data_IF_611145455546
#
_entry.id   IF_611145455546
#
_cell.length_a   1.000
_cell.length_b   1.000
_cell.length_c   1.000
_cell.angle_alpha   90.00
_cell.angle_beta   90.00
_cell.angle_gamma   90.00
#
_symmetry.space_group_name_H-M   'P 1'
#
loop_
_entity.id
_entity.type
_entity.pdbx_description
1 polymer ?
#
# COMPACT_ATOMS: atom_id res chain seq x y z
N UNK A 1 15.62 -15.24 -0.15
CA UNK A 1 14.95 -14.97 1.16
C UNK A 1 13.55 -14.50 0.56
N UNK A 2 12.46 -15.08 0.31
CA UNK A 2 10.84 -14.13 0.36
C UNK A 2 10.52 -14.23 1.49
N UNK A 3 8.98 -13.15 1.21
CA UNK A 3 8.29 -13.48 2.88
C UNK A 3 6.87 -12.94 2.57
N UNK A 4 6.00 -13.14 3.10
CA UNK A 4 4.94 -12.24 2.77
C UNK A 4 4.15 -11.73 4.31
N UNK A 5 3.99 -10.75 4.53
CA UNK A 5 3.44 -10.10 5.66
C UNK A 5 2.18 -9.36 5.73
N UNK A 6 0.80 -9.80 6.65
CA UNK A 6 -0.19 -8.85 6.67
C UNK A 6 -0.12 -8.03 8.00
N UNK A 7 -0.76 -6.99 7.49
CA UNK A 7 -1.42 -5.76 8.68
C UNK A 7 -2.89 -6.24 9.13
N UNK A 8 -2.90 -6.37 10.42
CA UNK A 8 -4.61 -6.87 10.90
C UNK A 8 -4.64 -6.09 11.80
N UNK A 9 -5.97 -6.65 12.24
CA UNK A 9 -6.38 -6.15 14.01
C UNK A 9 -6.54 -7.72 14.49
N UNK A 10 -5.85 -8.03 15.83
CA UNK A 10 -6.47 -9.19 16.66
C UNK A 10 -7.73 -9.08 17.26
N UNK A 11 -8.30 -10.01 17.82
CA UNK A 11 -9.50 -10.31 18.27
C UNK A 11 -9.46 -9.11 19.58
N UNK A 12 -8.69 -8.40 20.11
CA UNK A 12 -8.98 -7.67 20.96
C UNK A 12 -8.60 -6.17 20.63
N UNK A 13 -8.66 -6.08 19.04
CA UNK A 13 -8.48 -4.81 18.28
C UNK A 13 -6.84 -4.33 18.68
N UNK A 14 -5.99 -4.97 18.86
CA UNK A 14 -4.55 -4.87 18.47
C UNK A 14 -3.95 -4.65 17.29
N UNK A 15 -3.45 -3.81 17.40
CA UNK A 15 -2.47 -3.91 15.86
C UNK A 15 -1.66 -4.67 15.79
N UNK A 16 -1.50 -6.63 15.06
CA UNK A 16 -0.81 -7.22 14.38
C UNK A 16 -0.11 -7.35 13.33
N UNK A 17 0.86 -7.64 13.11
CA UNK A 17 1.61 -8.15 11.98
C UNK A 17 1.85 -9.60 12.31
N UNK A 18 1.64 -9.82 11.34
CA UNK A 18 1.90 -11.90 10.68
C UNK A 18 2.87 -11.89 9.51
N UNK A 19 3.45 -12.33 9.70
CA UNK A 19 4.93 -12.62 8.75
C UNK A 19 5.05 -14.04 8.45
N UNK A 20 5.25 -14.54 7.03
CA UNK A 20 5.76 -15.78 6.51
C UNK A 20 6.93 -15.32 5.68
N UNK A 21 7.93 -15.83 6.65
CA UNK A 21 9.34 -15.70 5.97
C UNK A 21 10.07 -17.13 5.65
N UNK A 22 10.33 -17.04 4.17
CA UNK A 22 10.87 -18.17 3.47
C UNK A 22 12.46 -18.00 2.86
N UNK A 23 13.66 -19.02 3.82
CA UNK A 23 14.77 -18.68 3.51
C UNK A 23 14.73 -19.79 2.65
N UNK A 24 14.99 -20.13 1.17
CA UNK A 24 15.55 -20.78 0.04
C UNK A 24 17.04 -20.98 -0.18
N UNK A 25 18.11 -21.67 0.06
CA UNK A 25 18.97 -22.16 0.10
C UNK A 25 19.06 -23.28 -0.64
N UNK A 26 20.24 -22.73 -2.41
CA UNK A 26 20.92 -24.15 -2.53
C UNK A 26 22.31 -24.19 -2.14
N UNK A 27 22.57 -24.96 -3.55
CA UNK A 27 23.97 -25.45 -3.66
C UNK A 27 24.75 -26.27 -2.59
N UNK A 28 25.84 -26.03 -2.12
CA UNK A 28 26.69 -26.89 -1.35
C UNK A 28 26.12 -26.82 0.49
N UNK A 29 25.73 -25.43 0.39
CA UNK A 29 24.74 -25.10 1.95
C UNK A 29 23.41 -26.31 1.79
N UNK A 30 22.85 -26.33 0.78
CA UNK A 30 21.70 -27.19 1.01
C UNK A 30 21.76 -28.44 1.09
N UNK A 31 23.15 -28.69 0.60
CA UNK A 31 23.90 -30.68 1.16
C UNK A 31 24.05 -30.53 2.53
N UNK A 32 24.58 -29.30 2.90
CA UNK A 32 25.03 -29.43 4.36
C UNK A 32 23.83 -29.44 5.33
N UNK A 33 22.90 -28.52 5.02
CA UNK A 33 21.46 -28.79 5.86
C UNK A 33 20.85 -29.85 5.61
N UNK A 34 20.54 -30.54 4.10
CA UNK A 34 20.34 -32.13 4.23
C UNK A 34 21.10 -32.86 4.78
N UNK A 35 22.40 -33.39 4.77
CA UNK A 35 23.49 -33.73 5.72
C UNK A 35 23.14 -33.49 7.19
N UNK A 36 22.86 -32.60 7.13
CA UNK A 36 22.83 -32.28 8.79
C UNK A 36 21.45 -32.92 9.64
N UNK A 37 20.73 -33.03 8.57
CA UNK A 37 19.00 -33.28 9.44
C UNK A 37 19.07 -35.01 9.11
N UNK A 38 20.05 -35.53 8.32
CA UNK A 38 20.14 -37.00 8.51
C UNK A 38 21.28 -37.14 9.08
N UNK A 39 21.99 -36.77 9.93
CA UNK A 39 22.97 -36.81 10.92
C UNK A 39 22.03 -36.22 12.57
N UNK A 40 20.55 -36.37 12.48
CA UNK A 40 20.55 -35.63 14.13
C UNK A 40 20.54 -36.18 15.09
N UNK A 41 20.89 -35.79 15.95
CA UNK A 41 21.50 -36.10 17.49
C UNK A 41 22.61 -37.08 17.11
N UNK A 42 23.18 -37.11 15.95
CA UNK A 42 24.66 -37.72 16.25
C UNK A 42 25.35 -37.35 16.93
N UNK A 43 26.24 -37.85 17.97
CA UNK A 43 27.59 -37.71 18.49
C UNK A 43 28.92 -37.73 17.51
N UNK A 44 28.66 -38.03 16.43
CA UNK A 44 30.36 -37.97 15.73
C UNK A 44 31.01 -36.71 15.83
N UNK A 45 32.31 -36.61 16.27
CA UNK A 45 32.56 -35.46 16.85
C UNK A 45 32.91 -34.06 15.66
N UNK A 46 33.12 -34.63 14.57
CA UNK A 46 33.45 -34.06 13.36
C UNK A 46 32.03 -32.97 12.68
N UNK A 47 31.08 -33.28 13.45
CA UNK A 47 29.37 -32.14 13.67
C UNK A 47 30.06 -30.84 13.82
N UNK A 48 29.47 -29.87 13.03
CA UNK A 48 29.32 -28.48 13.58
C UNK A 48 28.85 -28.46 14.84
N UNK A 49 29.46 -27.38 15.92
CA UNK A 49 28.64 -27.49 17.35
C UNK A 49 27.14 -26.69 17.07
N UNK A 50 26.74 -26.31 15.71
CA UNK A 50 25.72 -25.72 15.53
C UNK A 50 24.42 -27.62 15.22
N UNK A 51 25.14 -28.37 14.82
CA UNK A 51 24.35 -29.64 14.34
C UNK A 51 24.32 -30.44 15.83
N UNK A 52 25.23 -30.15 16.34
CA UNK A 52 25.36 -30.96 17.47
C UNK A 52 24.53 -30.48 18.82
N UNK A 53 23.89 -29.59 18.50
CA UNK A 53 22.86 -28.78 19.33
C UNK A 53 21.35 -28.95 19.31
N UNK A 54 21.08 -30.13 18.37
CA UNK A 54 19.87 -30.95 18.26
C UNK A 54 20.20 -32.74 18.65
N UNK A 55 19.12 -32.72 19.79
CA UNK A 55 19.04 -33.86 19.99
C UNK A 55 18.56 -34.67 19.13
N UNK A 56 18.57 -36.21 19.00
CA UNK A 56 17.55 -37.52 18.19
C UNK A 56 16.54 -37.58 18.29
N UNK A 57 15.86 -37.42 19.34
CA UNK A 57 14.47 -37.00 19.87
C UNK A 57 13.72 -38.89 19.19
N UNK A 58 12.85 -38.31 18.96
CA UNK A 58 11.90 -39.89 17.74
C UNK A 58 13.14 -40.46 17.22
N UNK A 59 13.89 -39.97 16.43
CA UNK A 59 14.29 -41.05 14.98
C UNK A 59 15.08 -41.72 15.91
N UNK A 60 15.22 -42.78 15.01
CA UNK A 60 15.75 -44.17 15.13
C UNK A 60 16.84 -44.10 14.75
N UNK A 61 18.03 -45.70 15.23
CA UNK A 61 19.47 -45.50 14.63
C UNK A 61 19.24 -46.36 13.36
N UNK A 62 18.22 -46.94 12.84
CA UNK A 62 18.01 -47.32 11.42
C UNK A 62 17.70 -46.02 10.36
N UNK A 63 16.57 -44.89 10.83
CA UNK A 63 16.53 -43.39 10.06
C UNK A 63 17.82 -43.01 9.83
N UNK A 64 18.83 -43.27 11.11
CA UNK A 64 19.66 -42.06 10.33
C UNK A 64 21.06 -42.36 9.81
N UNK A 65 22.11 -41.74 9.34
CA UNK A 65 22.96 -41.94 8.11
C UNK A 65 22.53 -42.54 6.99
N UNK A 66 21.18 -42.75 6.60
CA UNK A 66 20.56 -43.53 5.31
C UNK A 66 20.86 -42.83 4.13
N UNK A 67 21.47 -41.48 4.21
CA UNK A 67 21.28 -40.78 2.87
C UNK A 67 20.34 -40.36 2.71
N UNK A 68 18.75 -40.53 3.23
CA UNK A 68 17.88 -39.86 2.17
C UNK A 68 17.06 -39.63 3.57
N UNK A 69 16.52 -38.26 3.50
CA UNK A 69 15.92 -37.16 4.66
C UNK A 69 14.84 -38.46 4.98
N UNK A 70 14.65 -39.05 6.09
CA UNK A 70 13.18 -39.58 6.32
C UNK A 70 11.96 -38.83 7.27
N UNK A 71 11.09 -38.96 7.03
CA UNK A 71 9.70 -38.21 7.83
C UNK A 71 9.89 -37.87 8.87
N UNK A 72 10.38 -39.06 9.92
CA UNK A 72 10.78 -38.41 11.53
C UNK A 72 11.87 -37.45 11.72
N UNK A 73 13.23 -37.69 10.66
CA UNK A 73 13.70 -36.56 11.02
C UNK A 73 13.33 -35.38 11.14
N UNK A 74 12.82 -35.26 9.61
CA UNK A 74 12.49 -33.52 9.28
C UNK A 74 11.03 -32.84 10.58
N UNK A 75 10.35 -33.83 11.23
CA UNK A 75 9.31 -33.62 11.77
C UNK A 75 10.19 -33.08 13.40
N UNK A 76 10.85 -34.36 13.48
CA UNK A 76 11.91 -33.83 14.80
C UNK A 76 12.89 -32.24 14.47
N UNK A 77 13.26 -32.35 13.87
CA UNK A 77 14.26 -31.29 13.12
C UNK A 77 13.26 -29.61 13.34
N UNK A 78 11.77 -29.79 12.40
CA UNK A 78 11.05 -28.95 12.53
C UNK A 78 10.48 -28.25 13.94
N UNK A 79 9.95 -29.31 14.66
CA UNK A 79 9.53 -29.97 16.36
C UNK A 79 10.61 -28.64 16.97
N UNK A 80 11.78 -29.29 16.75
CA UNK A 80 13.27 -29.07 17.58
C UNK A 80 13.23 -27.09 17.12
N UNK A 81 13.10 -26.97 15.90
CA UNK A 81 13.09 -25.75 15.76
C UNK A 81 12.43 -24.89 16.73
N UNK A 82 10.76 -25.29 16.39
CA UNK A 82 9.97 -24.43 16.93
C UNK A 82 9.54 -24.44 18.33
N UNK A 83 9.93 -25.43 19.24
CA UNK A 83 10.01 -25.65 20.47
C UNK A 83 11.02 -24.46 21.06
N UNK A 84 12.27 -24.51 20.33
CA UNK A 84 13.78 -23.60 21.25
C UNK A 84 13.50 -22.43 20.05
N UNK A 85 12.94 -21.97 19.46
CA UNK A 85 13.04 -20.81 17.98
C UNK A 85 14.12 -20.04 18.86
N UNK A 86 13.67 -19.35 20.50
CA UNK A 86 14.49 -18.42 20.32
C UNK A 86 15.88 -18.43 20.52
N UNK A 87 16.47 -19.76 20.66
CA UNK A 87 17.75 -20.47 21.08
C UNK A 87 18.21 -20.94 19.84
N UNK A 88 17.64 -22.23 19.90
CA UNK A 88 18.14 -23.25 18.73
C UNK A 88 18.16 -22.82 17.36
N UNK A 89 17.17 -22.51 17.09
CA UNK A 89 16.91 -21.33 15.42
C UNK A 89 17.60 -19.99 15.78
N UNK A 90 17.60 -19.40 16.26
CA UNK A 90 18.79 -17.96 16.59
C UNK A 90 20.12 -18.77 16.16
N UNK A 91 20.64 -19.38 16.59
CA UNK A 91 21.74 -20.12 16.54
C UNK A 91 21.91 -20.82 15.33
N UNK A 92 21.08 -21.67 14.97
CA UNK A 92 21.28 -22.36 13.73
C UNK A 92 21.15 -21.49 12.37
N UNK A 93 20.29 -20.11 12.36
CA UNK A 93 20.11 -19.36 11.24
C UNK A 93 21.56 -18.28 11.44
N UNK A 94 22.02 -17.97 12.72
CA UNK A 94 22.84 -16.58 12.55
C UNK A 94 24.77 -17.85 12.92
N UNK A 95 24.27 -18.70 13.53
CA UNK A 95 25.97 -19.27 13.70
C UNK A 95 26.60 -21.00 12.38
N UNK A 96 25.25 -20.90 12.03
CA UNK A 96 24.91 -22.12 11.11
C UNK A 96 24.78 -21.40 9.51
N UNK A 97 23.84 -20.52 8.98
CA UNK A 97 23.59 -19.87 8.25
C UNK A 97 24.50 -18.50 7.99
N UNK A 98 25.34 -18.34 8.81
CA UNK A 98 25.95 -16.77 8.89
C UNK A 98 24.53 -15.82 8.61
N UNK A 99 23.36 -15.47 8.88
CA UNK A 99 22.50 -14.77 9.01
C UNK A 99 21.94 -14.02 10.18
N UNK A 100 21.89 -12.81 10.76
CA UNK A 100 21.62 -12.14 11.73
C UNK A 100 20.03 -12.21 11.63
N UNK A 101 19.69 -13.21 12.73
CA UNK A 101 18.18 -13.21 13.04
C UNK A 101 16.76 -11.83 12.91
N UNK A 102 17.95 -10.98 14.12
CA UNK A 102 16.98 -9.90 14.22
C UNK A 102 16.79 -9.11 13.44
N UNK A 103 18.02 -8.97 12.32
CA UNK A 103 17.69 -7.94 11.23
C UNK A 103 17.07 -8.91 10.09
N UNK A 104 16.71 -10.09 9.79
CA UNK A 104 15.90 -11.18 9.30
C UNK A 104 14.64 -10.60 9.57
N UNK A 105 14.22 -10.95 10.78
CA UNK A 105 12.89 -10.76 11.06
C UNK A 105 12.30 -9.25 11.67
N UNK A 106 13.24 -8.59 11.83
CA UNK A 106 12.95 -7.13 12.08
C UNK A 106 12.91 -6.76 13.64
N UNK A 107 12.91 -8.00 14.19
CA UNK A 107 12.38 -7.87 16.17
C UNK A 107 13.05 -9.28 16.48
N UNK A 108 13.68 -8.98 17.25
CA UNK A 108 14.18 -10.46 18.14
C UNK A 108 13.33 -11.98 18.47
N UNK A 109 13.70 -13.01 17.62
CA UNK A 109 12.76 -14.10 18.12
C UNK A 109 11.87 -14.42 19.23
N UNK A 110 12.41 -13.64 20.31
CA UNK A 110 11.67 -13.82 21.84
C UNK A 110 10.56 -12.86 21.82
N UNK A 111 10.69 -11.95 21.16
CA UNK A 111 9.85 -11.33 21.14
C UNK A 111 8.60 -11.13 19.91
N UNK A 112 8.90 -12.10 19.09
CA UNK A 112 8.10 -12.99 18.36
C UNK A 112 7.46 -14.23 18.90
N UNK A 113 6.16 -14.24 18.65
CA UNK A 113 5.01 -15.55 18.76
C UNK A 113 5.49 -16.02 17.31
N UNK A 114 6.26 -16.97 17.28
CA UNK A 114 6.82 -18.16 16.42
C UNK A 114 5.46 -19.38 16.41
N UNK A 115 4.85 -19.29 15.24
CA UNK A 115 3.59 -20.36 15.15
C UNK A 115 3.82 -21.60 14.42
N UNK A 116 4.80 -21.54 13.93
CA UNK A 116 5.30 -22.77 12.71
C UNK A 116 7.02 -22.76 11.88
N UNK A 117 7.34 -23.45 12.24
CA UNK A 117 8.95 -23.56 11.78
C UNK A 117 8.98 -24.69 10.38
N UNK A 118 8.62 -24.96 9.38
CA UNK A 118 8.71 -25.84 7.78
C UNK A 118 9.92 -25.98 7.41
N UNK A 119 10.02 -26.97 7.21
CA UNK A 119 11.21 -27.79 6.01
C UNK A 119 10.62 -27.58 5.36
N UNK A 120 11.13 -27.80 3.78
CA UNK A 120 10.83 -27.72 2.27
C UNK A 120 11.81 -28.68 1.04
N UNK A 121 11.81 -29.85 1.46
CA UNK A 121 13.17 -30.38 0.06
C UNK A 121 12.40 -30.53 -0.69
N UNK A 122 11.10 -29.67 -1.75
CA UNK A 122 11.09 -29.39 -2.76
C UNK A 122 10.70 -31.00 -3.85
N UNK A 123 10.36 -32.12 -2.83
CA UNK A 123 10.08 -33.03 -3.42
C UNK A 123 11.08 -34.16 -3.37
N UNK A 124 12.46 -33.86 -3.16
CA UNK A 124 13.88 -34.65 -3.06
C UNK A 124 14.25 -34.90 -1.98
N UNK A 125 14.35 -36.16 -1.09
CA UNK A 125 14.42 -36.52 0.10
C UNK A 125 16.15 -36.93 0.26
N UNK A 126 16.68 -37.16 -0.95
CA UNK A 126 17.89 -37.38 -0.63
C UNK A 126 19.31 -36.62 -0.37
N UNK A 127 20.20 -36.90 0.24
CA UNK A 127 21.19 -35.89 0.85
C UNK A 127 22.02 -35.99 -0.51
N UNK A 128 21.71 -34.60 -1.15
CA UNK A 128 21.99 -34.33 -2.62
C UNK A 128 22.17 -32.99 -2.87
N UNK A 129 22.87 -31.96 -3.42
CA UNK A 129 22.88 -30.72 -4.16
C UNK A 129 21.54 -30.25 -4.70
N UNK A 130 20.44 -30.76 -3.51
CA UNK A 130 18.76 -30.03 -3.94
C UNK A 130 18.56 -28.71 -2.85
N UNK A 131 17.72 -28.07 -3.52
CA UNK A 131 17.15 -26.40 -2.77
C UNK A 131 16.59 -27.07 -1.52
N UNK A 132 16.93 -26.47 -0.06
CA UNK A 132 16.42 -26.60 1.05
C UNK A 132 15.43 -25.38 1.67
N UNK A 133 14.15 -25.41 1.71
CA UNK A 133 13.34 -23.91 1.59
C UNK A 133 13.41 -24.51 3.28
N UNK A 134 13.10 -22.94 4.40
CA UNK A 134 12.82 -23.10 6.05
C UNK A 134 11.66 -22.05 5.57
N UNK A 135 10.63 -22.28 6.13
CA UNK A 135 9.64 -21.22 6.40
C UNK A 135 9.15 -20.91 7.61
N UNK A 136 9.35 -19.96 8.14
CA UNK A 136 9.40 -19.58 9.51
C UNK A 136 7.48 -18.84 9.34
N UNK A 137 6.49 -18.63 10.30
CA UNK A 137 5.44 -18.00 10.18
C UNK A 137 5.43 -18.01 11.83
N UNK A 138 5.49 -16.22 11.77
CA UNK A 138 5.80 -15.38 12.68
C UNK A 138 4.38 -14.14 13.47
N UNK A 139 4.49 -14.19 14.46
CA UNK A 139 3.35 -12.85 14.82
C UNK A 139 4.03 -11.78 15.78
N UNK A 140 3.83 -10.86 15.42
CA UNK A 140 4.02 -9.62 16.21
C UNK A 140 2.52 -8.91 16.83
N UNK A 141 2.71 -8.56 17.91
CA UNK A 141 1.53 -7.58 18.28
C UNK A 141 2.55 -6.59 18.73
N UNK A 142 1.49 -5.45 17.77
CA UNK A 142 2.51 -3.95 17.62
C UNK A 142 1.86 -3.26 19.12
N UNK A 143 2.55 -3.19 20.15
CA UNK A 143 2.33 -2.36 21.37
C UNK A 143 1.82 -0.97 21.16
N UNK A 144 0.64 -0.23 21.81
CA UNK A 144 0.19 1.26 21.44
C UNK A 144 1.32 2.06 22.93
N UNK A 145 2.79 1.51 22.91
CA UNK A 145 3.72 2.38 23.80
C UNK A 145 3.13 4.11 23.43
N UNK A 146 2.38 4.69 24.07
CA UNK A 146 1.81 5.97 24.64
C UNK A 146 2.95 7.15 24.22
N UNK A 147 4.38 6.71 24.39
CA UNK A 147 5.12 7.61 23.70
C UNK A 147 5.76 7.53 22.14
N UNK A 148 5.39 7.24 21.41
CA UNK A 148 6.29 7.78 20.07
C UNK A 148 4.68 6.80 18.92
N UNK A 149 4.24 7.88 18.02
CA UNK A 149 3.26 7.86 17.25
C UNK A 149 4.02 6.75 16.35
N UNK A 150 3.26 5.97 16.07
CA UNK A 150 3.36 4.60 14.86
C UNK A 150 4.92 4.17 14.79
N UNK A 151 5.46 3.71 16.10
CA UNK A 151 7.10 3.45 15.95
C UNK A 151 7.25 2.85 14.72
N UNK A 152 8.50 3.58 13.88
CA UNK A 152 8.78 2.98 12.93
C UNK A 152 9.33 1.68 12.96
N UNK A 153 8.78 0.58 12.45
CA UNK A 153 9.59 -0.94 12.41
C UNK A 153 10.59 -1.09 11.16
N UNK A 154 11.49 -1.94 11.59
CA UNK A 154 12.23 -2.28 10.70
C UNK A 154 11.81 -3.85 10.50
N UNK A 155 11.02 -3.58 8.80
CA UNK A 155 10.65 -5.36 8.76
C UNK A 155 11.95 -5.76 8.16
N UNK A 156 13.16 -5.59 7.34
CA UNK A 156 13.99 -6.22 7.18
C UNK A 156 15.20 -5.48 7.36
N UNK A 157 16.54 -5.76 7.50
CA UNK A 157 17.32 -5.18 7.55
C UNK A 157 18.82 -6.06 6.30
N UNK A 158 19.63 -5.46 6.80
CA UNK A 158 21.32 -6.63 6.43
C UNK A 158 21.10 -7.68 6.93
N UNK A 159 20.80 -8.78 6.88
CA UNK A 159 20.82 -9.56 7.72
C UNK A 159 22.26 -10.93 7.25
N UNK A 160 22.57 -10.30 6.28
CA UNK A 160 24.60 -11.39 6.08
C UNK A 160 25.51 -10.60 6.93
N UNK A 161 25.86 -11.62 7.48
CA UNK A 161 27.00 -11.70 8.39
C UNK A 161 28.30 -11.43 7.95
N UNK A 162 29.36 -10.39 7.73
CA UNK A 162 30.41 -10.53 7.36
C UNK A 162 31.18 -11.99 7.62
N UNK A 163 31.91 -12.54 6.60
CA UNK A 163 32.69 -13.34 6.77
C UNK A 163 34.00 -13.52 5.94
N UNK A 164 35.35 -13.69 6.33
CA UNK A 164 36.45 -13.90 5.84
C UNK A 164 36.56 -14.84 4.74
N UNK A 165 35.73 -15.56 4.54
CA UNK A 165 34.68 -16.32 3.77
C UNK A 165 33.82 -16.52 3.30
N UNK A 166 33.62 -16.02 2.31
CA UNK A 166 31.96 -15.66 1.75
C UNK A 166 30.73 -16.92 2.00
N UNK A 167 30.17 -17.44 2.92
CA UNK A 167 29.11 -18.25 2.46
C UNK A 167 28.19 -18.33 1.46
N UNK A 168 27.41 -17.01 0.94
CA UNK A 168 26.72 -16.76 -0.29
C UNK A 168 27.12 -16.02 -0.89
N UNK A 169 27.28 -16.64 -2.48
CA UNK A 169 27.53 -15.63 -3.56
C UNK A 169 26.05 -14.80 -4.18
N UNK A 170 25.12 -15.48 -4.19
CA UNK A 170 24.04 -14.49 -4.62
C UNK A 170 23.17 -14.87 -3.65
N UNK A 171 22.46 -13.66 -3.14
CA UNK A 171 21.68 -13.32 -2.33
C UNK A 171 20.24 -12.37 -3.28
N UNK A 172 19.27 -12.93 -3.45
CA UNK A 172 17.84 -12.06 -3.70
C UNK A 172 16.56 -12.11 -2.16
N UNK A 173 15.79 -10.96 -2.57
CA UNK A 173 14.99 -10.84 -1.50
C UNK A 173 13.56 -10.17 -2.35
N UNK A 174 12.49 -10.80 -1.81
CA UNK A 174 11.22 -10.49 -2.62
C UNK A 174 9.98 -10.66 -1.15
N UNK A 175 9.43 -9.73 -1.14
CA UNK A 175 8.95 -9.38 0.22
C UNK A 175 7.34 -8.76 -0.49
N UNK A 176 5.90 -9.01 -0.28
CA UNK A 176 5.20 -8.52 -0.28
C UNK A 176 4.29 -8.74 1.02
N UNK A 177 3.59 -7.20 1.20
CA UNK A 177 3.14 -6.61 2.19
C UNK A 177 1.21 -6.85 1.90
N UNK A 178 0.39 -7.04 2.40
CA UNK A 178 -0.85 -6.85 2.25
C UNK A 178 -1.24 -6.02 3.90
N UNK A 179 -2.30 -4.37 3.58
CA UNK A 179 -2.74 -4.70 4.80
C UNK A 179 -4.36 -4.46 4.75
N UNK A 180 -5.16 -4.05 5.68
CA UNK A 180 -6.83 -4.48 5.54
C UNK A 180 -7.47 -3.25 5.06
N UNK A 181 -8.85 -2.69 4.70
CA UNK A 181 -9.41 -1.78 4.86
C UNK A 181 -9.28 -0.70 5.75
N UNK A 182 -8.96 -0.82 6.99
CA UNK A 182 -8.88 0.27 7.98
C UNK A 182 -7.03 0.28 8.69
N UNK A 183 -6.14 -0.76 7.90
CA UNK A 183 -4.67 -0.18 8.50
C UNK A 183 -3.63 0.02 7.81
N UNK A 184 -3.02 0.72 7.58
CA UNK A 184 -1.67 1.26 7.03
C UNK A 184 -0.91 1.36 7.20
N UNK A 185 -0.11 1.06 5.72
CA UNK A 185 1.53 1.46 5.61
C UNK A 185 2.32 2.63 5.46
N UNK A 186 1.95 3.80 7.20
CA UNK A 186 2.61 4.67 6.43
C UNK A 186 4.74 5.03 6.38
N UNK A 187 4.57 5.83 5.29
CA UNK A 187 5.72 6.30 5.27
C UNK A 187 6.89 4.90 4.66
N UNK A 188 6.74 3.85 3.78
CA UNK A 188 7.99 2.76 3.61
C UNK A 188 8.47 3.71 3.06
N UNK A 189 9.81 3.22 3.67
CA UNK A 189 11.35 4.24 3.12
C UNK A 189 12.16 2.63 3.11
N UNK A 190 12.80 2.53 2.04
CA UNK A 190 14.03 1.56 1.72
C UNK A 190 15.12 2.27 1.86
N UNK A 191 16.04 2.33 2.88
CA UNK A 191 17.47 3.40 3.32
C UNK A 191 18.80 2.29 2.61
N UNK A 192 19.81 3.13 2.56
CA UNK A 192 21.40 2.13 2.11
C UNK A 192 21.91 1.85 0.70
N UNK A 193 20.46 0.86 0.05
CA UNK A 193 20.90 -0.12 -1.06
C UNK A 193 19.88 0.88 -2.33
N UNK A 194 20.91 0.55 -3.49
CA UNK A 194 19.86 1.26 -4.33
C UNK A 194 19.34 0.08 -6.15
N UNK A 195 19.49 -1.22 -5.34
CA UNK A 195 19.83 -2.53 -5.52
C UNK A 195 18.15 -2.81 -5.86
N UNK A 196 17.77 -2.60 -4.66
CA UNK A 196 16.58 -2.61 -3.93
C UNK A 196 15.06 -1.66 -4.95
N UNK A 197 14.33 -2.24 -5.33
CA UNK A 197 13.01 -1.41 -5.84
C UNK A 197 12.03 -1.67 -5.13
N UNK A 198 10.83 -0.92 -4.43
CA UNK A 198 10.09 -0.72 -3.82
C UNK A 198 8.76 -0.26 -4.75
N UNK A 199 7.41 -0.65 -3.91
CA UNK A 199 6.20 -0.71 -5.23
C UNK A 199 5.33 -0.31 -4.18
N UNK A 200 4.28 0.02 -3.76
CA UNK A 200 3.55 0.49 -3.06
C UNK A 200 2.46 1.51 -3.52
N UNK A 201 1.08 0.51 -3.11
CA UNK A 201 -0.28 0.65 -3.96
C UNK A 201 -1.41 0.60 -2.87
N UNK A 202 -2.28 1.58 -2.97
CA UNK A 202 -3.26 1.82 -2.20
C UNK A 202 -4.74 1.52 -2.92
N UNK A 203 -5.61 0.59 -1.98
CA UNK A 203 -6.78 0.45 -2.81
C UNK A 203 -8.02 0.19 -1.90
N UNK A 204 -9.32 0.19 -2.28
CA UNK A 204 -10.15 0.65 -1.27
C UNK A 204 -10.31 -0.28 -0.54
N UNK A 205 -9.72 -1.74 -0.42
CA UNK A 205 -9.72 -3.03 0.29
C UNK A 205 -8.56 -3.25 0.97
N UNK A 206 -7.38 -2.38 0.72
CA UNK A 206 -6.41 -2.80 1.36
C UNK A 206 -4.78 -1.57 0.93
N UNK A 207 -3.95 -2.16 1.42
CA UNK A 207 -2.84 -1.44 0.73
C UNK A 207 -1.70 -2.86 0.16
N UNK A 208 -0.89 -2.71 -0.67
CA UNK A 208 0.08 -3.79 -1.17
C UNK A 208 1.25 -3.06 -1.04
N UNK A 209 2.41 -3.67 -0.63
CA UNK A 209 3.71 -3.26 -0.79
C UNK A 209 4.53 -4.29 -0.88
N UNK A 210 5.24 -3.27 -1.95
CA UNK A 210 6.20 -5.02 -2.64
C UNK A 210 7.79 -4.47 -2.80
N UNK A 211 8.59 -5.16 -2.07
CA UNK A 211 10.26 -5.34 -2.18
C UNK A 211 10.95 -6.38 -2.99
N UNK A 212 11.70 -5.50 -3.97
CA UNK A 212 12.48 -6.62 -4.79
C UNK A 212 14.13 -6.33 -5.12
N UNK A 213 14.46 -7.31 -4.72
CA UNK A 213 16.02 -6.92 -4.76
C UNK A 213 16.45 -8.42 -5.65
N UNK A 214 17.15 -7.88 -6.28
CA UNK A 214 17.79 -9.42 -7.38
C UNK A 214 19.54 -9.25 -6.96
N UNK A 215 20.23 -10.23 -6.69
CA UNK A 215 21.79 -9.83 -6.70
C UNK A 215 22.09 -9.23 -5.41
N UNK A 216 21.86 -9.20 -4.79
CA UNK A 216 22.40 -7.92 -3.36
C UNK A 216 23.61 -8.39 -3.33
N UNK A 217 24.22 -7.35 -3.12
CA UNK A 217 26.12 -7.46 -3.03
C UNK A 217 25.98 -7.72 -1.44
N UNK A 218 27.09 -8.64 -0.89
CA UNK A 218 26.73 -9.40 0.79
C UNK A 218 27.17 -8.28 1.50
N UNK A 219 28.07 -6.67 0.86
CA UNK A 219 28.29 -5.49 1.31
C UNK A 219 27.66 -4.71 1.46
N UNK A 220 26.38 -4.49 0.77
CA UNK A 220 25.44 -3.64 0.58
C UNK A 220 24.79 -3.68 1.90
N UNK A 221 24.43 -2.33 2.46
CA UNK A 221 23.52 -2.46 3.89
C UNK A 221 22.61 -1.60 3.66
N UNK A 222 21.35 -2.65 4.40
CA UNK A 222 19.84 -1.84 3.86
C UNK A 222 19.23 -1.78 5.07
N UNK A 223 18.20 -1.10 5.19
CA UNK A 223 17.13 -1.09 6.05
C UNK A 223 15.96 -0.79 5.31
N UNK A 224 14.86 -1.16 5.41
CA UNK A 224 13.16 -1.51 5.30
C UNK A 224 12.32 -1.25 6.18
N UNK A 225 11.94 0.46 6.49
CA UNK A 225 11.44 0.57 7.55
C UNK A 225 10.24 1.02 6.94
N UNK A 226 9.03 0.33 8.01
CA UNK A 226 7.51 1.01 7.45
C UNK A 226 6.83 1.63 9.45
N UNK A 227 5.74 2.54 9.07
CA UNK A 227 5.16 2.78 10.05
C UNK A 227 4.05 2.59 10.28
N UNK A 228 3.71 1.14 10.38
CA UNK A 228 2.29 0.66 10.87
C UNK A 228 1.21 1.63 11.77
N UNK A 229 0.07 1.91 11.12
CA UNK A 229 -1.14 2.78 11.70
C UNK A 229 -2.52 2.00 11.44
N UNK A 230 -2.84 2.37 12.05
CA UNK A 230 -4.82 2.28 12.75
C UNK A 230 -4.87 3.47 12.55
N UNK A 231 -4.74 4.27 12.14
CA UNK A 231 -5.60 6.13 12.44
C UNK A 231 -6.50 5.76 10.81
N UNK A 232 -7.96 6.28 11.25
CA UNK A 232 -8.76 6.88 10.02
C UNK A 232 -8.58 7.48 8.90
N UNK A 233 -7.37 8.55 9.48
CA UNK A 233 -7.09 8.96 8.50
C UNK A 233 -5.98 8.29 7.81
N UNK A 234 -5.13 7.59 7.82
CA UNK A 234 -4.56 7.23 6.79
C UNK A 234 -4.90 5.64 6.28
N UNK A 235 -5.95 5.38 6.42
CA UNK A 235 -6.56 4.04 6.75
C UNK A 235 -7.01 3.95 4.83
N UNK A 236 -6.83 2.95 4.28
CA UNK A 236 -7.06 2.98 3.13
C UNK A 236 -9.12 3.62 2.47
N UNK A 237 -9.96 2.69 3.15
CA UNK A 237 -11.25 2.80 2.70
C UNK A 237 -11.57 4.61 3.53
N UNK A 238 -11.41 4.77 4.78
CA UNK A 238 -11.78 6.00 5.13
C UNK A 238 -10.97 7.72 4.41
N UNK A 239 -9.94 7.04 4.30
CA UNK A 239 -9.00 7.94 3.40
C UNK A 239 -9.91 8.13 2.29
N UNK A 240 -10.01 7.08 1.16
CA UNK A 240 -10.75 7.47 -0.04
C UNK A 240 -12.03 7.59 0.44
N UNK A 241 -12.78 8.03 0.93
CA UNK A 241 -14.81 8.04 1.57
C UNK A 241 -14.23 9.36 2.29
N UNK A 242 -12.97 10.01 2.60
CA UNK A 242 -12.87 11.47 3.20
C UNK A 242 -12.87 12.21 1.84
N UNK A 243 -11.86 11.50 1.06
CA UNK A 243 -11.61 12.28 -0.51
C UNK A 243 -12.69 12.36 -1.24
N UNK A 244 -13.68 11.34 -1.62
CA UNK A 244 -14.38 11.50 -2.26
C UNK A 244 -15.90 12.66 -1.84
N UNK A 245 -15.83 12.20 -0.50
CA UNK A 245 -16.68 13.50 0.25
C UNK A 245 -16.46 14.69 -0.04
N UNK A 246 -15.34 15.22 0.36
CA UNK A 246 -14.57 16.35 0.47
C UNK A 246 -14.90 16.94 -1.34
N UNK A 247 -14.52 16.00 -2.50
CA UNK A 247 -14.57 16.20 -3.97
C UNK A 247 -16.01 16.41 -4.34
N UNK A 248 -17.13 15.69 -3.61
CA UNK A 248 -18.67 15.87 -4.02
C UNK A 248 -19.40 17.22 -3.24
N UNK A 249 -18.85 17.25 -1.86
CA UNK A 249 -19.64 18.67 -1.26
C UNK A 249 -18.66 20.19 -1.86
N UNK A 250 -17.00 19.87 -2.43
CA UNK A 250 -16.59 21.13 -2.64
C UNK A 250 -17.16 21.30 -4.55
N UNK A 251 -17.61 19.64 -5.33
CA UNK A 251 -18.33 20.20 -6.80
C UNK A 251 -20.04 20.49 -6.19
N UNK A 252 -20.59 20.36 -5.59
CA UNK A 252 -22.18 21.16 -5.36
C UNK A 252 -21.81 21.96 -5.08
N UNK A 253 -21.17 22.54 -3.97
CA UNK A 253 -20.91 23.98 -3.69
C UNK A 253 -20.68 24.90 -5.11
N UNK A 254 -19.61 24.38 -5.74
CA UNK A 254 -19.35 25.30 -6.55
C UNK A 254 -20.53 25.27 -8.07
N UNK A 255 -21.19 23.98 -7.87
CA UNK A 255 -22.46 23.93 -8.77
C UNK A 255 -23.51 25.13 -8.58
N UNK A 256 -23.72 24.90 -7.32
CA UNK A 256 -24.32 26.41 -6.03
C UNK A 256 -24.54 28.09 -6.43
N UNK A 257 -22.81 28.06 -6.79
CA UNK A 257 -22.22 29.37 -7.12
C UNK A 257 -22.28 29.45 -8.69
N UNK A 258 -22.69 28.34 -9.75
CA UNK A 258 -22.65 28.14 -10.72
C UNK A 258 -23.86 28.40 -11.02
N UNK A 259 -25.41 28.56 -10.53
CA UNK A 259 -26.69 28.69 -10.90
C UNK A 259 -27.34 29.23 -12.30
N UNK A 260 -26.78 30.34 -12.18
CA UNK A 260 -26.96 31.14 -13.24
C UNK A 260 -25.80 32.16 -14.51
N UNK A 261 -24.58 31.19 -14.04
CA UNK A 261 -23.24 31.24 -15.08
C UNK A 261 -23.19 29.59 -16.29
N UNK A 262 -22.37 29.76 -17.13
CA UNK A 262 -22.20 28.96 -17.58
C UNK A 262 -21.39 27.71 -17.08
N UNK A 263 -21.62 26.69 -17.22
CA UNK A 263 -20.82 25.55 -16.72
C UNK A 263 -19.84 24.50 -17.53
N UNK A 264 -19.76 25.17 -18.85
CA UNK A 264 -18.76 24.49 -19.76
C UNK A 264 -17.32 23.88 -18.85
N UNK A 265 -17.03 25.18 -18.49
CA UNK A 265 -15.26 24.96 -17.36
C UNK A 265 -15.55 24.00 -16.43
N UNK A 266 -16.25 23.94 -15.86
CA UNK A 266 -16.33 22.99 -14.40
C UNK A 266 -16.45 21.84 -14.90
N UNK A 267 -17.18 21.66 -16.22
CA UNK A 267 -17.38 20.04 -16.01
C UNK A 267 -16.09 19.11 -16.87
N UNK A 268 -15.23 20.36 -17.69
CA UNK A 268 -13.77 20.34 -18.34
C UNK A 268 -12.92 19.59 -16.89
N UNK A 269 -13.09 20.53 -15.58
CA UNK A 269 -12.47 20.55 -14.47
C UNK A 269 -12.51 19.16 -13.90
N UNK A 270 -13.46 18.18 -14.44
CA UNK A 270 -12.97 17.11 -13.70
C UNK A 270 -12.59 16.14 -13.93
N UNK A 271 -12.00 16.28 -14.85
CA UNK A 271 -10.41 15.73 -15.42
C UNK A 271 -9.63 15.47 -14.02
N UNK A 272 -9.44 16.61 -13.31
CA UNK A 272 -8.91 16.72 -11.88
C UNK A 272 -8.78 15.20 -10.89
N UNK A 273 -10.59 15.03 -11.06
CA UNK A 273 -10.54 13.33 -10.11
C UNK A 273 -10.26 12.31 -10.23
N UNK A 274 -10.12 11.69 -11.48
CA UNK A 274 -9.15 11.00 -11.91
C UNK A 274 -7.88 11.15 -11.70
N UNK A 275 -7.06 11.94 -11.74
CA UNK A 275 -5.60 12.53 -11.11
C UNK A 275 -5.51 12.24 -9.51
N UNK A 276 -6.75 13.18 -8.89
CA UNK A 276 -6.41 12.56 -6.81
C UNK A 276 -6.64 11.09 -6.88
N UNK A 277 -7.69 10.24 -7.52
CA UNK A 277 -7.86 9.06 -7.62
C UNK A 277 -6.33 8.29 -7.96
N UNK A 278 -5.20 8.80 -8.85
CA UNK A 278 -4.50 8.03 -9.16
C UNK A 278 -3.13 8.71 -7.73
N UNK A 279 -3.28 9.97 -7.31
CA UNK A 279 -2.66 10.15 -6.06
C UNK A 279 -2.75 8.74 -4.81
N UNK A 280 -3.74 8.96 -4.73
CA UNK A 280 -4.41 7.73 -4.06
C UNK A 280 -4.11 6.38 -4.50
N UNK A 281 -4.28 6.23 -5.37
CA UNK A 281 -3.86 4.30 -5.69
C UNK A 281 -2.19 4.50 -5.78
N UNK A 282 -1.41 5.51 -6.42
CA UNK A 282 -0.15 5.22 -5.74
C UNK A 282 0.00 5.36 -4.29
N UNK A 283 -0.48 5.35 -3.33
CA UNK A 283 -0.46 5.43 -2.09
C UNK A 283 0.32 6.45 -1.40
N UNK A 284 0.01 7.73 -1.99
CA UNK A 284 0.70 8.77 -1.06
C UNK A 284 0.36 9.32 0.31
N UNK A 285 1.07 9.88 1.19
CA UNK A 285 0.65 10.12 2.40
C UNK A 285 -0.84 10.93 1.95
N UNK A 286 -0.97 10.43 3.43
CA UNK A 286 -2.90 10.91 3.67
C UNK A 286 -2.85 12.71 3.34
N UNK A 287 -1.73 13.37 3.87
CA UNK A 287 -1.27 14.92 3.49
C UNK A 287 -1.56 15.07 2.91
N UNK A 288 -0.68 14.61 1.74
CA UNK A 288 -0.65 14.71 0.08
C UNK A 288 -2.05 14.64 -0.37
N UNK A 289 -2.33 13.66 -0.41
CA UNK A 289 -3.56 12.84 -0.95
C UNK A 289 -4.54 13.88 -0.20
N UNK A 290 -5.02 14.58 1.00
CA UNK A 290 -5.69 15.54 1.09
C UNK A 290 -5.16 17.14 0.57
N UNK A 291 -4.10 17.42 0.67
CA UNK A 291 -3.73 18.61 0.10
C UNK A 291 -4.30 18.62 -1.42
N UNK A 292 -3.54 17.46 -2.14
CA UNK A 292 -4.27 17.56 -3.91
C UNK A 292 -6.01 17.45 -3.68
N UNK A 293 -6.30 16.65 -3.14
CA UNK A 293 -7.95 17.17 -2.91
C UNK A 293 -8.86 18.36 -2.46
N UNK A 294 -7.96 19.17 -1.70
CA UNK A 294 -8.38 20.74 -1.37
C UNK A 294 -7.84 21.41 -2.49
N UNK A 295 -6.45 21.25 -2.95
CA UNK A 295 -6.52 21.87 -4.03
C UNK A 295 -7.34 22.02 -5.22
N UNK A 296 -7.72 20.82 -5.50
CA UNK A 296 -8.98 20.62 -6.61
C UNK A 296 -10.44 21.57 -6.28
N UNK A 297 -10.42 21.27 -5.10
CA UNK A 297 -11.60 22.12 -4.62
C UNK A 297 -12.09 23.50 -4.59
N UNK A 298 -10.69 23.95 -4.35
CA UNK A 298 -10.24 25.39 -4.62
C UNK A 298 -10.22 25.93 -6.19
N UNK A 299 -9.76 24.89 -7.04
CA UNK A 299 -9.62 25.43 -8.23
C UNK A 299 -11.46 25.60 -8.71
N UNK A 300 -12.29 24.33 -8.86
CA UNK A 300 -13.73 24.91 -8.55
C UNK A 300 -14.10 25.66 -8.53
N UNK A 301 -14.10 25.83 -7.13
CA UNK A 301 -14.25 27.65 -6.37
C UNK A 301 -14.59 28.24 -6.80
N UNK A 302 -12.89 29.06 -7.66
CA UNK A 302 -12.57 29.92 -8.53
C UNK A 302 -13.05 29.72 -9.90
N UNK A 303 -13.32 29.29 -10.48
CA UNK A 303 -13.69 28.64 -11.65
C UNK A 303 -15.02 29.08 -11.86
N UNK A 304 -15.92 28.61 -10.85
CA UNK A 304 -17.07 28.93 -10.51
C UNK A 304 -17.40 30.54 -10.46
N UNK A 305 -16.47 30.94 -9.81
CA UNK A 305 -16.91 32.66 -9.47
C UNK A 305 -16.16 33.33 -10.77
N UNK A 306 -15.35 32.97 -11.75
CA UNK A 306 -14.96 33.45 -12.61
C UNK A 306 -15.76 33.25 -14.29
N UNK A 307 -16.65 32.00 -13.97
CA UNK A 307 -16.96 31.64 -15.21
C UNK A 307 -18.21 32.86 -15.83
N UNK A 308 -18.17 32.84 -17.03
CA UNK A 308 -19.28 33.87 -17.54
C UNK A 308 -20.87 33.81 -17.10
N UNK A 309 -21.60 35.18 -16.83
CA UNK A 309 -22.86 34.65 -16.89
C UNK A 309 -23.78 34.28 -18.19
N UNK A 310 -25.18 33.39 -17.97
CA UNK A 310 -25.12 32.60 -18.99
C UNK A 310 -25.53 33.86 -20.08
N UNK A 311 -25.63 34.10 -21.31
CA UNK A 311 -26.06 34.61 -22.56
C UNK A 311 -27.43 35.00 -22.37
N UNK A 312 -28.57 34.40 -21.94
CA UNK A 312 -29.75 34.41 -21.35
C UNK A 312 -30.30 34.81 -20.53
N UNK A 313 -29.37 35.48 -19.85
CA UNK A 313 -29.58 36.31 -18.13
C UNK A 313 -29.20 37.35 -18.76
N UNK A 314 -28.37 37.64 -19.43
CA UNK A 314 -27.76 39.05 -19.85
C UNK A 314 -28.62 39.83 -20.76
N UNK A 315 -29.30 38.88 -21.84
CA UNK A 315 -30.48 39.47 -22.64
C UNK A 315 -31.75 39.68 -21.68
N UNK A 316 -32.05 38.92 -21.41
CA UNK A 316 -33.36 39.60 -20.41
C UNK A 316 -33.11 40.54 -19.61
N UNK A 317 -32.26 40.61 -19.35
CA UNK A 317 -32.06 41.57 -18.40
C UNK A 317 -31.72 43.01 -18.79
N UNK A 318 -31.64 42.96 -19.90
CA UNK A 318 -31.19 44.21 -21.41
C UNK A 318 -32.82 44.41 -22.16
N UNK A 319 -33.32 43.16 -22.32
CA UNK A 319 -34.98 43.68 -22.53
C UNK A 319 -35.67 44.31 -21.48
N UNK A 320 -34.79 44.00 -20.26
CA UNK A 320 -35.75 44.68 -18.84
C UNK A 320 -35.67 45.84 -18.68
N UNK A 321 -34.61 46.63 -18.65
CA UNK A 321 -33.58 48.09 -18.25
C UNK A 321 -33.68 48.96 -19.04
N UNK A 322 -34.10 49.04 -20.62
CA UNK A 322 -33.74 49.52 -21.48
C UNK A 322 -34.45 50.19 -23.01
N UNK A 323 -35.42 49.34 -22.73
CA UNK A 323 -36.36 49.68 -24.43
C UNK A 323 -37.91 50.03 -23.28
N UNK A 324 -38.83 50.84 -23.33
CA UNK A 324 -39.96 51.27 -22.47
C UNK A 324 -40.83 50.11 -23.51
N UNK A 325 -41.79 49.21 -23.15
CA UNK A 325 -42.90 48.45 -23.40
C UNK A 325 -43.81 48.91 -23.66
N UNK A 326 -44.80 48.94 -24.73
CA UNK A 326 -45.98 49.36 -25.15
C UNK A 326 -47.00 48.46 -25.65
N UNK A 327 -48.43 47.85 -25.06
CA UNK A 327 -48.67 47.18 -25.30
C UNK A 327 -50.10 47.11 -26.36
N UNK A 328 -49.81 46.71 -27.35
CA UNK A 328 -50.56 46.59 -28.50
C UNK A 328 -51.82 46.74 -28.77
N UNK A 329 -52.50 47.62 -29.23
CA UNK A 329 -53.74 47.99 -29.40
C UNK A 329 -54.91 46.99 -29.76
N UNK A 330 -54.11 45.98 -30.72
CA UNK A 330 -55.31 44.95 -31.01
C UNK A 330 -55.43 43.73 -30.40
N UNK A 331 -53.99 43.05 -29.92
CA UNK A 331 -54.45 42.03 -28.89
C UNK A 331 -53.47 42.06 -27.60
N UNK A 332 -53.20 43.76 -27.17
CA UNK A 332 -52.53 44.13 -25.69
C UNK A 332 -51.26 43.18 -25.47
N UNK A 333 -50.60 42.04 -26.40
CA UNK A 333 -49.37 41.79 -26.04
C UNK A 333 -48.18 42.74 -25.78
N UNK A 334 -47.31 42.97 -24.83
CA UNK A 334 -46.39 43.95 -24.63
C UNK A 334 -45.14 43.76 -25.81
N UNK A 335 -44.94 45.25 -26.07
CA UNK A 335 -44.08 45.27 -27.21
C UNK A 335 -43.09 46.03 -26.72
N UNK A 336 -41.45 45.76 -27.36
CA UNK A 336 -40.56 46.98 -26.33
C UNK A 336 -40.49 47.59 -28.11
N UNK A 337 -40.47 49.10 -27.43
CA UNK A 337 -39.74 50.38 -28.59
C UNK A 337 -38.23 50.26 -28.84
N UNK A 338 -38.07 49.85 -29.72
CA UNK A 338 -36.55 49.79 -30.29
C UNK A 338 -35.66 51.13 -30.57
N UNK A 339 -36.55 52.13 -31.03
CA UNK A 339 -35.75 53.67 -30.96
C UNK A 339 -37.12 54.75 -30.72
N UNK A 340 -35.97 56.01 -30.92
CA UNK A 340 -37.25 57.22 -29.63
C UNK A 340 -37.21 57.60 -31.42
N UNK A 341 -36.89 57.86 -32.17
CA UNK A 341 -36.92 58.34 -33.46
C UNK A 341 -38.46 58.36 -33.60
N UNK A 342 -39.23 59.53 -34.26
CA UNK A 342 -40.66 59.58 -34.65
C UNK A 342 -40.53 59.99 -36.30
N UNK A 343 -41.40 59.39 -36.87
CA UNK A 343 -42.43 58.14 -36.79
C UNK A 343 -41.78 57.15 -36.79
N UNK A 344 -42.24 55.87 -35.52
CA UNK A 344 -41.41 54.49 -35.98
C UNK A 344 -42.20 53.86 -36.19
N UNK A 345 -42.29 52.79 -37.17
CA UNK A 345 -43.08 51.41 -37.41
C UNK A 345 -42.49 50.13 -37.54
N UNK A 346 -43.48 49.70 -36.50
CA UNK A 346 -42.81 48.24 -36.31
C UNK A 346 -43.78 47.06 -36.13
N UNK A 347 -43.66 45.97 -36.44
CA UNK A 347 -44.84 44.60 -35.92
C UNK A 347 -44.86 44.33 -34.64
N UNK A 348 -46.22 44.19 -34.42
CA UNK A 348 -46.08 43.35 -33.16
C UNK A 348 -46.08 42.06 -32.74
N UNK A 349 -45.37 41.33 -31.93
CA UNK A 349 -44.85 39.86 -31.63
C UNK A 349 -46.26 39.11 -31.73
N UNK A 350 -46.90 39.84 -30.71
CA UNK A 350 -48.10 38.78 -30.64
C UNK A 350 -48.62 38.48 -31.95
N UNK A 351 -49.46 39.71 -32.83
CA UNK A 351 -50.77 39.80 -33.87
C UNK A 351 -50.02 39.77 -35.13
N UNK A 352 -48.54 40.25 -35.35
CA UNK A 352 -48.07 40.68 -36.88
C UNK A 352 -48.20 42.15 -37.05
N UNK A 353 -49.23 42.77 -36.65
CA UNK A 353 -50.32 43.97 -36.89
C UNK A 353 -48.83 45.42 -36.66
N UNK A 354 -48.83 45.98 -37.75
CA UNK A 354 -47.91 47.07 -38.02
C UNK A 354 -48.21 48.32 -36.39
N UNK A 355 -47.48 47.99 -35.67
CA UNK A 355 -47.58 49.31 -34.77
C UNK A 355 -47.01 50.51 -35.31
N UNK A 356 -47.91 51.61 -35.28
CA UNK A 356 -47.05 53.02 -35.57
C UNK A 356 -47.16 54.37 -34.46
N UNK A 357 -46.44 54.47 -34.00
CA UNK A 357 -46.02 55.74 -32.74
C UNK A 357 -45.49 57.08 -33.47
N UNK A 358 -46.63 57.71 -33.55
CA UNK A 358 -46.66 59.36 -33.45
C UNK A 358 -45.77 60.05 -32.61
N UNK A 359 -45.29 61.73 -33.02
CA UNK A 359 -45.24 62.21 -31.90
C UNK A 359 -45.92 63.05 -30.90
#
# INVERSE_FOLDING_TARGET
VSGTFTLNKNSEGELQLERTTRIEVGGEMAFWMRWGMDHLGDEVTTLSPVLKSFDAGAVTDEERVSRSIETSEKIEFERQMERNSATLASYYLSVGLGITVDDLFGSPMNDLVVRSINVDLYGESDVVNHPVGLAFTTTEVLGDDDSSPSARISLIQDFITFQPVPLWSDVSISLEGKSTEMTSFEFPKVEGSKSLKMSHLRFPWGETLSLEGNNLDPEDTFVFNISPSESPLAAPLTLLILTLTSLLFGFLFALRITRNRRRGVLYLEMILIPVVAIVHLLAFSSVIVGGATAVVVVIWWVTSVTSPRSRKDVVEEAITLTTPVIPCPACSTPNPVPSDERPLRFACVGCQRVIKIVA
#
